data_IF_798276689549
#
_entry.id   IF_798276689549
#
_cell.length_a   1.000
_cell.length_b   1.000
_cell.length_c   1.000
_cell.angle_alpha   90.00
_cell.angle_beta   90.00
_cell.angle_gamma   90.00
#
_symmetry.space_group_name_H-M   'P 1'
#
loop_
_entity.id
_entity.type
_entity.pdbx_description
1 polymer ?
#
# COMPACT_ATOMS: atom_id res chain seq x y z
N UNK A 1 -7.04 -18.80 -9.92
CA UNK A 1 -6.03 -18.81 -11.08
C UNK A 1 -5.44 -19.35 -11.62
N UNK A 2 -5.16 -20.44 -12.09
CA UNK A 2 -4.07 -21.56 -12.37
C UNK A 2 -2.75 -20.69 -13.22
N UNK A 3 -1.56 -21.23 -13.08
CA UNK A 3 -0.23 -20.58 -13.46
C UNK A 3 -0.35 -20.87 -15.04
N UNK A 4 -0.91 -21.64 -15.40
CA UNK A 4 -1.33 -22.33 -16.36
C UNK A 4 -1.92 -20.62 -17.60
N UNK A 5 -2.66 -20.55 -16.57
CA UNK A 5 -3.61 -19.11 -17.20
C UNK A 5 -2.89 -17.67 -17.37
N UNK A 6 -1.90 -17.89 -16.41
CA UNK A 6 -1.08 -16.50 -16.29
C UNK A 6 0.27 -16.62 -17.90
N UNK A 7 0.55 -17.58 -18.59
CA UNK A 7 1.28 -18.29 -19.52
C UNK A 7 0.81 -18.08 -20.56
N UNK A 8 -0.90 -18.16 -20.73
CA UNK A 8 -1.66 -18.05 -22.14
C UNK A 8 -1.52 -16.27 -22.16
N UNK A 9 -2.21 -15.66 -21.04
CA UNK A 9 -1.85 -14.02 -21.54
C UNK A 9 -1.03 -13.48 -21.91
N UNK A 10 0.17 -13.68 -21.39
CA UNK A 10 1.67 -12.99 -21.87
C UNK A 10 1.58 -13.54 -24.09
N UNK A 11 1.32 -14.64 -24.22
CA UNK A 11 1.23 -14.89 -25.67
C UNK A 11 0.58 -14.31 -26.90
N UNK A 12 -0.32 -13.15 -26.46
CA UNK A 12 -0.85 -12.60 -27.08
C UNK A 12 -0.29 -11.17 -26.91
N UNK A 13 0.54 -10.62 -26.06
CA UNK A 13 1.40 -9.80 -26.31
C UNK A 13 2.99 -9.48 -26.73
N UNK A 14 2.94 -8.90 -27.62
CA UNK A 14 3.46 -8.47 -28.84
C UNK A 14 5.11 -8.33 -27.32
N UNK A 15 6.67 -9.07 -28.09
CA UNK A 15 7.77 -9.13 -27.55
C UNK A 15 7.70 -7.86 -26.45
N UNK A 16 7.93 -7.16 -27.07
CA UNK A 16 8.36 -5.76 -26.42
C UNK A 16 7.21 -5.00 -25.24
N UNK A 17 6.35 -5.98 -25.25
CA UNK A 17 5.77 -5.51 -23.90
C UNK A 17 6.03 -6.28 -23.06
N UNK A 18 7.23 -7.41 -22.64
CA UNK A 18 8.14 -8.34 -21.85
C UNK A 18 8.90 -7.23 -21.02
N UNK A 19 8.46 -6.21 -20.21
CA UNK A 19 8.77 -5.07 -19.70
C UNK A 19 9.84 -6.24 -18.31
N UNK A 20 10.83 -5.85 -18.24
CA UNK A 20 11.57 -6.61 -17.21
C UNK A 20 11.46 -5.71 -15.79
N UNK A 21 10.57 -5.70 -15.33
CA UNK A 21 10.70 -4.78 -14.40
C UNK A 21 11.76 -4.77 -12.89
N UNK A 22 12.69 -5.43 -13.28
CA UNK A 22 13.52 -5.61 -12.11
C UNK A 22 14.84 -4.53 -12.88
N UNK A 23 14.69 -4.30 -13.77
CA UNK A 23 15.65 -3.43 -14.79
C UNK A 23 14.91 -1.60 -14.43
N UNK A 24 13.98 -1.46 -14.02
CA UNK A 24 12.69 -0.42 -14.29
C UNK A 24 13.57 0.63 -13.09
N UNK A 25 13.12 2.15 -13.46
CA UNK A 25 13.45 2.99 -12.61
C UNK A 25 13.18 3.12 -10.99
N UNK A 26 13.24 3.21 -10.14
CA UNK A 26 12.77 3.31 -8.58
C UNK A 26 11.97 3.98 -8.39
N UNK A 27 10.67 3.39 -7.82
CA UNK A 27 8.93 3.86 -8.49
C UNK A 27 9.38 5.63 -7.61
N UNK A 28 9.08 6.30 -8.34
CA UNK A 28 9.32 8.22 -7.55
C UNK A 28 8.47 8.35 -6.63
N UNK A 29 7.70 7.64 -6.74
CA UNK A 29 6.42 7.49 -5.39
C UNK A 29 6.60 6.73 -4.02
N UNK A 30 7.62 6.17 -4.55
CA UNK A 30 8.10 4.90 -2.99
C UNK A 30 9.63 6.07 -2.16
N UNK A 31 9.40 6.87 -2.62
CA UNK A 31 10.53 7.82 -2.22
C UNK A 31 9.88 8.79 -0.71
N UNK A 32 8.64 8.72 -0.97
CA UNK A 32 7.29 9.53 0.20
C UNK A 32 7.06 8.07 1.10
N UNK A 33 7.54 6.53 1.20
CA UNK A 33 6.96 5.69 2.04
C UNK A 33 8.16 5.19 2.81
N UNK A 34 8.18 5.14 3.96
CA UNK A 34 9.45 4.40 4.20
C UNK A 34 9.08 2.92 4.50
N UNK A 35 10.19 2.32 4.35
CA UNK A 35 10.49 0.97 4.46
C UNK A 35 8.86 0.23 5.78
N UNK A 36 8.51 -0.76 5.87
CA UNK A 36 7.40 -1.25 6.25
C UNK A 36 5.88 -0.11 7.02
N UNK A 37 6.10 0.89 6.42
CA UNK A 37 4.67 1.88 6.18
C UNK A 37 3.89 1.37 5.78
N UNK A 38 2.82 1.49 6.20
CA UNK A 38 1.33 1.24 5.74
C UNK A 38 0.78 1.94 5.15
N UNK A 39 0.31 2.02 3.69
CA UNK A 39 -0.49 3.02 2.83
C UNK A 39 -2.32 2.88 3.11
N UNK A 40 -2.53 3.97 3.58
CA UNK A 40 -4.35 4.12 3.42
C UNK A 40 -4.55 4.75 2.16
N UNK A 41 -5.93 4.51 2.23
CA UNK A 41 -6.81 5.33 1.12
C UNK A 41 -7.95 5.83 2.17
N UNK A 42 -7.81 7.08 2.07
CA UNK A 42 -9.11 8.13 2.87
C UNK A 42 -10.05 7.82 1.71
N UNK A 43 -11.52 8.22 2.20
CA UNK A 43 -12.75 8.61 1.45
C UNK A 43 -12.88 9.47 1.17
N UNK A 44 -13.52 10.02 0.35
CA UNK A 44 -13.34 11.62 -0.43
C UNK A 44 -13.74 12.35 1.10
N UNK A 45 -14.85 11.94 1.85
CA UNK A 45 -15.33 12.88 3.07
C UNK A 45 -14.08 13.07 4.05
N UNK A 46 -13.66 12.16 3.94
CA UNK A 46 -12.57 12.23 5.10
C UNK A 46 -10.92 12.77 4.55
N UNK A 47 -11.10 13.02 3.45
CA UNK A 47 -9.92 13.44 2.76
C UNK A 47 -10.27 15.11 2.30
N UNK A 48 -12.00 15.72 2.64
CA UNK A 48 -12.15 17.12 2.90
C UNK A 48 -12.06 17.45 4.08
N UNK A 49 -11.85 16.94 5.25
CA UNK A 49 -11.61 17.16 6.56
C UNK A 49 -9.84 17.06 7.18
N UNK A 50 -9.34 16.10 6.46
CA UNK A 50 -7.99 15.74 6.39
C UNK A 50 -7.32 15.71 5.28
N UNK A 51 -6.68 17.35 5.17
CA UNK A 51 -5.81 17.77 4.33
C UNK A 51 -4.30 17.32 4.13
N UNK A 52 -3.89 16.77 5.12
CA UNK A 52 -2.58 17.03 5.57
C UNK A 52 -2.52 15.65 6.19
N UNK A 53 -1.02 14.73 5.68
CA UNK A 53 -0.67 13.63 6.54
C UNK A 53 -0.44 14.25 8.02
N UNK A 54 -0.15 14.93 8.76
CA UNK A 54 0.26 15.50 10.05
C UNK A 54 -1.07 15.26 10.74
N UNK A 55 -2.24 16.05 10.43
CA UNK A 55 -3.30 15.99 10.58
C UNK A 55 -4.06 14.34 11.14
N UNK A 56 -3.84 13.93 10.10
CA UNK A 56 -4.50 12.35 9.93
C UNK A 56 -3.48 11.41 11.38
N UNK A 57 -1.70 11.78 11.70
CA UNK A 57 -1.06 11.26 12.05
C UNK A 57 -1.37 11.78 13.38
N UNK A 58 -1.41 13.06 13.58
CA UNK A 58 -1.65 13.60 15.11
C UNK A 58 -3.16 12.71 16.06
N UNK A 59 -4.13 12.61 15.03
CA UNK A 59 -5.40 12.20 15.44
C UNK A 59 -5.59 10.61 15.82
N UNK A 60 -4.24 9.90 14.73
CA UNK A 60 -4.46 8.55 15.20
C UNK A 60 -3.58 8.38 16.66
N UNK A 61 -2.58 9.40 16.80
CA UNK A 61 -1.87 9.13 17.90
C UNK A 61 -2.68 9.51 19.38
N UNK A 62 -3.29 10.59 19.00
CA UNK A 62 -4.43 10.97 20.11
C UNK A 62 -5.56 9.85 20.29
N UNK A 63 -5.33 8.92 19.64
CA UNK A 63 -6.65 7.53 19.33
C UNK A 63 -6.03 6.66 20.17
N UNK A 64 -5.04 6.38 19.62
CA UNK A 64 -4.08 5.05 20.18
C UNK A 64 -3.78 5.28 21.57
N UNK A 65 -3.47 6.51 22.39
CA UNK A 65 -3.41 7.02 23.62
C UNK A 65 -4.49 7.12 24.29
N UNK A 66 -5.69 7.26 24.01
CA UNK A 66 -6.94 7.19 24.51
C UNK A 66 -7.44 5.64 24.66
N UNK A 67 -7.06 4.50 23.47
CA UNK A 67 -7.52 3.34 23.93
C UNK A 67 -6.94 2.46 24.49
N UNK A 68 -7.63 1.18 25.13
CA UNK A 68 -6.39 0.20 25.85
C UNK A 68 -5.94 -0.13 24.76
N UNK A 69 -4.56 -0.74 25.64
CA UNK A 69 -3.75 -1.36 24.28
C UNK A 69 -4.17 -2.62 23.80
N UNK A 70 -3.77 -2.59 22.71
CA UNK A 70 -4.49 -3.91 21.72
C UNK A 70 -3.84 -5.10 22.25
N UNK A 71 -4.77 -6.14 23.19
CA UNK A 71 -4.28 -7.13 23.15
C UNK A 71 -3.58 -7.95 21.64
N UNK A 72 -2.51 -8.24 21.61
CA UNK A 72 -1.40 -8.03 20.82
C UNK A 72 -2.25 -9.53 19.88
N UNK A 73 -2.92 -9.13 18.53
CA UNK A 73 -3.14 -10.43 18.00
C UNK A 73 -2.95 -11.09 18.06
N UNK A 74 -2.93 -12.38 18.43
CA UNK A 74 -1.84 -13.87 18.66
C UNK A 74 -1.62 -14.09 17.20
N UNK A 75 -0.44 -14.57 17.36
CA UNK A 75 0.28 -15.48 16.12
C UNK A 75 -0.45 -16.23 15.27
N UNK A 76 -1.20 -15.75 13.76
CA UNK A 76 -1.76 -16.34 13.09
C UNK A 76 -0.54 -17.67 12.56
N UNK A 77 -0.19 -18.93 12.91
CA UNK A 77 0.55 -20.10 12.33
C UNK A 77 -0.31 -20.56 11.11
#
# INVERSE_FOLDING_TARGET
>A
MNENELMEQNQDMLPEYHLDYSKARPNRFAKGIAEGSLVVVLEPELAQVYKTPERVRTILEAIAQAMPPQEPLAAYG
#
